data_IF_185965741987
#
_entry.id   IF_185965741987
#
_cell.length_a   1.000
_cell.length_b   1.000
_cell.length_c   1.000
_cell.angle_alpha   90.00
_cell.angle_beta   90.00
_cell.angle_gamma   90.00
#
_symmetry.space_group_name_H-M   'P 1'
#
loop_
_entity.id
_entity.type
_entity.pdbx_description
1 polymer ?
#
# COMPACT_ATOMS: atom_id res chain seq x y z
N UNK A 1 -23.30 -2.12 -0.88
CA UNK A 1 -22.22 -1.32 -0.95
C UNK A 1 -21.00 -1.75 -1.78
N UNK A 2 -20.06 -2.33 -1.08
CA UNK A 2 -19.27 -3.07 -1.74
C UNK A 2 -19.12 -2.99 -3.37
N UNK A 3 -20.50 -3.55 -4.13
CA UNK A 3 -21.06 -4.40 -5.17
C UNK A 3 -20.73 -2.69 -6.42
N UNK A 4 -21.20 -2.12 -5.80
CA UNK A 4 -21.19 -0.64 -6.17
C UNK A 4 -20.10 0.23 -6.40
N UNK A 5 -19.15 0.30 -5.71
CA UNK A 5 -17.97 1.20 -5.74
C UNK A 5 -16.94 0.19 -6.62
N UNK A 6 -17.21 -1.01 -6.86
CA UNK A 6 -16.22 -1.99 -7.48
C UNK A 6 -16.03 -1.95 -8.77
N UNK A 7 -18.02 -1.94 -8.95
CA UNK A 7 -18.39 -1.47 -10.31
C UNK A 7 -18.15 -0.55 -10.98
N UNK A 8 -18.34 0.73 -10.45
CA UNK A 8 -18.01 1.89 -10.93
C UNK A 8 -16.44 2.10 -10.67
N UNK A 9 -15.57 1.45 -10.18
CA UNK A 9 -13.90 1.69 -10.68
C UNK A 9 -13.48 0.76 -11.57
N UNK A 10 -14.70 -0.37 -11.77
CA UNK A 10 -14.68 -0.90 -13.03
C UNK A 10 -15.20 -1.08 -14.18
N UNK A 11 -16.19 -0.05 -13.58
CA UNK A 11 -17.22 0.66 -14.56
C UNK A 11 -17.21 0.05 -16.36
N UNK A 12 -15.69 0.65 -16.68
CA UNK A 12 -15.11 0.42 -18.20
C UNK A 12 -14.74 -0.83 -18.15
N UNK A 13 -14.71 -1.89 -17.01
CA UNK A 13 -14.55 -2.84 -17.22
C UNK A 13 -15.30 -4.12 -17.93
N UNK A 14 -16.50 -3.83 -17.68
CA UNK A 14 -17.68 -4.41 -17.65
C UNK A 14 -17.36 -6.00 -17.13
N UNK A 15 -17.10 -5.83 -15.88
CA UNK A 15 -16.48 -7.35 -15.25
C UNK A 15 -17.89 -8.47 -14.77
N UNK A 16 -18.92 -8.23 -15.17
CA UNK A 16 -19.93 -9.14 -15.94
C UNK A 16 -19.77 -9.63 -17.15
N UNK A 17 -18.55 -9.35 -17.74
CA UNK A 17 -18.24 -10.26 -18.93
C UNK A 17 -18.04 -11.60 -18.73
N UNK A 18 -18.09 -12.41 -19.75
CA UNK A 18 -18.14 -14.01 -19.80
C UNK A 18 -16.49 -14.34 -19.60
N UNK A 19 -15.62 -13.36 -19.81
CA UNK A 19 -14.00 -13.96 -19.49
C UNK A 19 -13.64 -13.86 -18.13
N UNK A 20 -14.21 -12.55 -17.58
CA UNK A 20 -13.82 -12.49 -15.74
C UNK A 20 -14.64 -13.83 -15.25
N UNK A 21 -15.89 -14.15 -15.04
CA UNK A 21 -16.27 -15.40 -14.95
C UNK A 21 -15.59 -16.70 -15.35
N UNK A 22 -15.32 -16.77 -16.65
CA UNK A 22 -14.18 -18.26 -17.45
C UNK A 22 -12.83 -18.21 -16.78
N UNK A 23 -12.05 -16.65 -16.29
CA UNK A 23 -10.74 -16.86 -15.42
C UNK A 23 -10.53 -17.12 -14.43
N UNK A 24 -12.07 -16.90 -13.84
CA UNK A 24 -11.66 -16.40 -12.00
C UNK A 24 -12.95 -17.49 -11.58
N UNK A 25 -13.39 -17.71 -12.29
CA UNK A 25 -14.94 -18.39 -11.81
C UNK A 25 -16.03 -17.08 -11.32
N UNK A 26 -16.95 -17.68 -10.73
CA UNK A 26 -17.76 -16.77 -10.24
C UNK A 26 -17.82 -15.92 -9.00
N UNK A 27 -17.74 -14.72 -9.31
CA UNK A 27 -17.70 -13.60 -7.95
C UNK A 27 -17.88 -13.80 -6.86
N UNK A 28 -16.86 -14.57 -5.97
CA UNK A 28 -17.04 -14.95 -4.21
C UNK A 28 -17.68 -14.29 -4.26
N UNK A 29 -18.97 -14.67 -3.75
CA UNK A 29 -19.92 -14.15 -3.07
C UNK A 29 -19.43 -13.58 -1.86
N UNK A 30 -19.61 -12.18 -1.50
CA UNK A 30 -19.12 -11.55 -0.49
C UNK A 30 -19.05 -12.20 0.52
N UNK A 31 -17.96 -11.48 1.50
CA UNK A 31 -17.89 -12.45 2.75
C UNK A 31 -18.76 -12.65 3.79
N UNK A 32 -18.89 -13.87 3.29
CA UNK A 32 -19.99 -14.11 4.94
C UNK A 32 -19.63 -14.23 5.89
N UNK A 33 -20.59 -13.62 6.96
CA UNK A 33 -20.39 -13.14 8.62
C UNK A 33 -19.60 -13.56 9.32
N UNK A 34 -18.83 -15.15 8.72
CA UNK A 34 -18.31 -15.89 9.58
C UNK A 34 -17.05 -15.58 9.11
N UNK A 35 -16.85 -15.56 7.82
CA UNK A 35 -15.96 -15.07 7.49
C UNK A 35 -14.77 -13.69 7.83
N UNK A 36 -16.18 -12.53 8.56
CA UNK A 36 -15.54 -11.23 8.37
C UNK A 36 -15.10 -11.06 9.77
N UNK A 37 -15.83 -12.26 11.12
CA UNK A 37 -16.04 -12.76 12.15
C UNK A 37 -14.58 -13.17 12.54
N UNK A 38 -14.17 -13.81 11.57
CA UNK A 38 -12.19 -14.80 11.46
C UNK A 38 -11.31 -13.88 11.49
N UNK A 39 -11.57 -12.93 10.33
CA UNK A 39 -10.68 -11.94 10.18
C UNK A 39 -10.18 -10.93 10.93
N UNK A 40 -11.73 -10.57 11.58
CA UNK A 40 -11.62 -9.41 12.81
C UNK A 40 -11.08 -10.42 14.33
N UNK A 41 -11.43 -11.40 14.57
CA UNK A 41 -10.55 -12.21 15.53
C UNK A 41 -9.41 -12.79 15.27
N UNK A 42 -8.63 -12.42 14.34
CA UNK A 42 -7.54 -12.99 13.88
C UNK A 42 -6.66 -11.48 14.04
N UNK A 43 -7.09 -10.73 13.34
CA UNK A 43 -6.84 -9.57 13.50
C UNK A 43 -6.56 -8.95 15.34
N UNK A 44 -7.80 -8.94 16.01
CA UNK A 44 -7.61 -9.05 17.15
C UNK A 44 -6.19 -9.99 17.71
N UNK A 45 -6.04 -11.22 17.83
CA UNK A 45 -5.19 -11.90 17.81
C UNK A 45 -3.78 -11.11 17.47
N UNK A 46 -3.73 -10.88 16.61
CA UNK A 46 -2.83 -10.22 16.25
C UNK A 46 -2.05 -9.34 16.75
N UNK A 47 -3.39 -8.15 17.09
CA UNK A 47 -2.69 -7.26 17.80
C UNK A 47 -2.34 -7.06 19.31
N UNK A 48 -3.12 -8.27 19.84
CA UNK A 48 -2.34 -8.56 21.42
C UNK A 48 -1.81 -9.03 21.27
N UNK A 49 -1.01 -9.86 20.41
CA UNK A 49 -0.17 -10.77 20.90
C UNK A 49 1.59 -9.74 20.36
N UNK A 50 1.37 -9.22 19.38
CA UNK A 50 2.40 -8.14 19.06
C UNK A 50 2.38 -6.86 20.07
N UNK A 51 1.28 -6.49 21.18
CA UNK A 51 1.25 -5.64 22.33
C UNK A 51 1.91 -6.10 23.42
N UNK A 52 1.43 -7.64 23.81
CA UNK A 52 2.13 -8.44 24.42
C UNK A 52 3.91 -8.80 24.51
N UNK A 53 4.31 -8.80 23.11
CA UNK A 53 5.52 -8.83 22.96
C UNK A 53 6.21 -7.92 22.89
N UNK A 54 5.77 -6.94 22.86
CA UNK A 54 6.45 -4.96 22.81
C UNK A 54 6.68 -4.81 24.33
N UNK A 55 5.47 -5.03 24.83
CA UNK A 55 5.47 -4.66 25.77
C UNK A 55 6.30 -5.90 27.12
N UNK A 56 6.55 -6.95 26.86
CA UNK A 56 7.70 -8.12 27.35
C UNK A 56 9.12 -7.86 26.98
N UNK A 57 9.26 -7.09 25.70
CA UNK A 57 10.39 -6.63 25.50
C UNK A 57 10.69 -4.96 25.66
N UNK A 58 10.09 -4.72 26.57
CA UNK A 58 10.42 -3.31 27.33
C UNK A 58 10.05 -2.18 26.24
N UNK A 59 9.41 -2.22 25.14
CA UNK A 59 8.58 -0.90 24.65
C UNK A 59 7.57 -0.46 25.26
N UNK A 60 8.01 0.82 25.70
CA UNK A 60 7.03 1.93 26.56
C UNK A 60 6.65 2.86 26.04
N UNK A 61 5.83 3.47 25.90
CA UNK A 61 5.20 4.96 25.74
C UNK A 61 5.02 5.71 26.76
N UNK A 62 4.72 7.14 26.47
CA UNK A 62 3.76 8.06 27.79
C UNK A 62 2.52 8.25 27.37
N UNK A 63 1.26 7.61 26.61
CA UNK A 63 0.23 6.96 26.50
C UNK A 63 0.29 5.63 25.85
N UNK A 64 -1.45 5.33 25.88
CA UNK A 64 -1.49 3.70 25.24
C UNK A 64 -1.15 4.19 23.85
N UNK A 65 -1.70 4.84 22.65
CA UNK A 65 -1.59 5.45 21.93
C UNK A 65 0.01 5.24 21.34
N UNK A 66 0.78 5.97 22.10
CA UNK A 66 2.64 6.24 22.12
C UNK A 66 2.83 4.50 21.72
N UNK A 67 2.69 4.01 23.22
CA UNK A 67 2.51 2.39 23.07
C UNK A 67 2.31 1.71 22.20
N UNK A 68 1.34 1.82 22.07
CA UNK A 68 0.69 0.77 20.76
C UNK A 68 1.42 1.19 19.59
N UNK A 69 1.86 2.45 19.17
CA UNK A 69 2.33 2.40 17.82
C UNK A 69 3.85 2.17 17.65
N UNK A 70 4.57 2.54 18.51
CA UNK A 70 5.78 2.04 19.11
C UNK A 70 5.64 0.28 18.82
N UNK A 71 5.05 -0.35 19.34
CA UNK A 71 5.13 -1.70 20.08
C UNK A 71 4.42 -2.39 17.96
N UNK A 72 3.77 -1.44 17.31
CA UNK A 72 2.81 -2.02 16.09
C UNK A 72 3.80 -1.49 14.83
N UNK A 73 4.38 -0.30 14.91
CA UNK A 73 5.28 0.06 13.81
C UNK A 73 5.75 -0.74 12.60
N UNK A 74 7.47 -1.93 13.38
CA UNK A 74 7.92 -2.25 13.05
C UNK A 74 7.26 -4.06 12.20
N UNK A 75 6.15 -4.25 13.10
CA UNK A 75 5.21 -5.52 12.37
C UNK A 75 4.02 -5.27 11.18
N UNK A 76 3.96 -3.75 11.51
CA UNK A 76 2.82 -3.65 10.46
C UNK A 76 3.91 -2.99 8.85
N UNK A 77 5.14 -2.25 8.97
CA UNK A 77 6.01 -2.39 8.06
C UNK A 77 6.46 -3.58 7.76
N UNK A 78 6.86 -4.78 8.19
CA UNK A 78 6.60 -6.30 7.84
C UNK A 78 5.49 -6.78 7.01
N UNK A 79 4.44 -6.51 7.69
CA UNK A 79 3.23 -7.01 7.34
C UNK A 79 2.95 -6.55 5.82
N UNK A 80 2.89 -4.99 5.74
CA UNK A 80 3.16 -4.46 4.34
C UNK A 80 4.17 -4.80 3.11
N UNK A 81 5.28 -5.58 3.45
CA UNK A 81 6.30 -6.66 2.93
C UNK A 81 5.88 -7.24 2.42
N UNK A 82 5.45 -8.24 3.36
CA UNK A 82 4.71 -9.67 3.33
C UNK A 82 3.68 -9.47 2.03
N UNK A 83 2.56 -8.84 2.14
CA UNK A 83 1.56 -8.15 1.20
C UNK A 83 1.85 -7.90 -0.03
N UNK A 84 3.32 -7.14 -0.37
CA UNK A 84 3.48 -6.66 -1.36
C UNK A 84 4.27 -8.09 -2.25
N UNK A 85 5.15 -8.50 -1.64
CA UNK A 85 5.41 -10.15 -2.03
C UNK A 85 4.66 -11.00 -2.29
N UNK A 86 3.53 -10.94 -1.48
CA UNK A 86 2.48 -11.84 -1.87
C UNK A 86 1.84 -10.84 -3.69
N UNK A 87 1.84 -9.64 -3.41
CA UNK A 87 1.48 -9.36 -5.27
C UNK A 87 1.97 -9.07 -6.63
N UNK A 88 2.95 -9.16 -6.13
CA UNK A 88 4.12 -9.46 -7.06
C UNK A 88 4.70 -10.69 -7.75
N UNK A 89 4.70 -11.63 -6.71
CA UNK A 89 4.25 -12.97 -7.00
C UNK A 89 3.18 -13.42 -8.12
N UNK A 90 1.84 -13.46 -7.39
CA UNK A 90 0.79 -13.71 -8.01
C UNK A 90 0.66 -12.87 -9.49
N UNK A 91 0.89 -11.82 -9.79
CA UNK A 91 1.43 -10.48 -10.86
C UNK A 91 2.07 -10.78 -11.55
N UNK A 92 3.20 -11.68 -11.80
CA UNK A 92 3.96 -12.31 -12.15
C UNK A 92 3.71 -13.51 -12.84
N UNK A 93 2.82 -14.61 -11.93
CA UNK A 93 2.77 -15.89 -12.68
C UNK A 93 1.18 -15.90 -13.17
N UNK A 94 0.40 -14.82 -13.14
CA UNK A 94 -1.33 -14.99 -13.24
C UNK A 94 -1.27 -15.14 -15.10
N UNK A 95 -0.81 -14.15 -15.57
CA UNK A 95 -0.46 -13.95 -17.39
C UNK A 95 0.63 -15.01 -18.01
N UNK A 96 1.27 -16.09 -17.61
CA UNK A 96 1.95 -17.00 -17.79
C UNK A 96 0.67 -18.20 -17.75
N UNK A 97 0.91 -18.65 -16.55
CA UNK A 97 -0.18 -19.81 -16.12
C UNK A 97 -1.24 -19.35 -17.25
N UNK A 98 -2.15 -18.30 -17.42
CA UNK A 98 -3.12 -18.19 -18.42
C UNK A 98 -2.87 -18.82 -19.84
N UNK A 99 -1.76 -18.40 -20.03
CA UNK A 99 -1.29 -18.48 -21.45
C UNK A 99 -0.90 -20.32 -21.65
N UNK A 100 -0.04 -20.69 -20.58
CA UNK A 100 -0.34 -22.54 -20.59
C UNK A 100 -1.12 -23.45 -20.88
N UNK A 101 -2.20 -22.74 -20.06
CA UNK A 101 -3.27 -23.40 -19.73
C UNK A 101 -4.27 -23.09 -21.44
N UNK A 102 -3.94 -22.13 -22.10
CA UNK A 102 -4.63 -21.75 -23.29
C UNK A 102 -6.04 -20.64 -23.57
N UNK A 103 -6.20 -20.76 -21.90
CA UNK A 103 -6.96 -19.57 -21.49
C UNK A 103 -7.05 -18.28 -21.85
N UNK A 104 -5.98 -17.71 -22.14
CA UNK A 104 -5.63 -16.32 -22.48
C UNK A 104 -6.24 -16.61 -23.96
N UNK A 105 -5.74 -17.51 -24.78
CA UNK A 105 -6.26 -17.04 -26.40
C UNK A 105 -7.77 -16.73 -26.31
N UNK A 106 -8.58 -17.77 -25.45
CA UNK A 106 -10.03 -17.53 -25.36
C UNK A 106 -10.80 -16.06 -25.07
N UNK A 107 -9.79 -15.75 -23.94
CA UNK A 107 -9.94 -13.73 -23.51
C UNK A 107 -9.43 -13.19 -24.51
N UNK A 108 -8.62 -13.14 -25.67
CA UNK A 108 -8.47 -12.55 -26.19
C UNK A 108 -9.68 -12.64 -27.62
N UNK A 109 -10.28 -13.50 -27.80
CA UNK A 109 -11.54 -13.88 -28.61
C UNK A 109 -12.93 -13.09 -27.81
N UNK A 110 -12.81 -12.37 -26.80
CA UNK A 110 -13.87 -12.06 -26.34
C UNK A 110 -13.76 -10.62 -26.84
N UNK A 111 -14.85 -9.89 -26.56
CA UNK A 111 -15.17 -8.42 -27.22
C UNK A 111 -14.06 -7.28 -26.21
N UNK A 112 -14.01 -7.81 -25.10
CA UNK A 112 -13.29 -7.12 -23.94
C UNK A 112 -11.45 -7.53 -24.56
N UNK A 113 -10.91 -8.46 -25.15
CA UNK A 113 -9.81 -8.72 -25.83
C UNK A 113 -9.00 -8.91 -24.60
N UNK A 114 -7.44 -8.33 -24.48
CA UNK A 114 -6.06 -8.38 -23.80
C UNK A 114 -6.81 -7.56 -22.91
N UNK A 115 -7.38 -6.18 -23.02
CA UNK A 115 -7.32 -5.21 -22.09
C UNK A 115 -8.51 -5.60 -20.80
N UNK A 116 -9.58 -6.21 -21.41
CA UNK A 116 -10.49 -6.95 -20.49
C UNK A 116 -9.69 -8.30 -19.39
N UNK A 117 -9.24 -8.63 -20.09
CA UNK A 117 -8.12 -9.85 -19.31
C UNK A 117 -7.08 -9.52 -18.63
N UNK A 118 -6.42 -8.38 -18.77
CA UNK A 118 -5.29 -7.81 -17.71
C UNK A 118 -5.81 -6.79 -16.73
N UNK A 119 -6.89 -6.17 -16.99
CA UNK A 119 -7.73 -5.71 -15.55
C UNK A 119 -8.65 -6.69 -15.15
N UNK A 120 -9.41 -7.64 -15.14
CA UNK A 120 -9.66 -8.63 -14.64
C UNK A 120 -8.77 -9.33 -13.98
N UNK A 121 -7.53 -9.60 -14.21
CA UNK A 121 -5.90 -9.83 -13.38
C UNK A 121 -5.29 -9.56 -12.33
N UNK A 122 -5.85 -7.92 -12.42
CA UNK A 122 -4.78 -6.90 -11.80
C UNK A 122 -6.50 -6.98 -10.56
N UNK A 123 -7.96 -6.71 -11.04
CA UNK A 123 -8.45 -7.03 -9.74
C UNK A 123 -8.97 -7.99 -9.19
N UNK A 124 -8.37 -9.29 -9.83
CA UNK A 124 -8.27 -10.61 -8.76
C UNK A 124 -6.94 -10.21 -7.94
N UNK A 125 -5.92 -9.89 -7.99
CA UNK A 125 -5.14 -9.76 -7.39
C UNK A 125 -5.20 -8.93 -6.29
N UNK A 126 -5.66 -7.47 -6.37
CA UNK A 126 -5.78 -6.77 -5.41
C UNK A 126 -6.96 -6.86 -4.76
N UNK A 127 -7.87 -7.45 -5.06
CA UNK A 127 -9.74 -7.08 -4.62
C UNK A 127 -9.90 -8.56 -3.89
N UNK A 128 -9.50 -9.75 -4.52
CA UNK A 128 -9.62 -11.12 -4.32
C UNK A 128 -8.54 -11.65 -3.30
N UNK A 129 -7.71 -11.73 -4.08
CA UNK A 129 -6.19 -12.06 -3.21
C UNK A 129 -5.64 -11.24 -2.08
N UNK A 130 -5.12 -10.33 -2.03
CA UNK A 130 -4.19 -10.03 -1.24
C UNK A 130 -5.17 -8.68 -0.67
N UNK A 131 -6.61 -8.79 -0.92
CA UNK A 131 -7.49 -8.16 -0.06
C UNK A 131 -7.54 -8.52 1.88
N UNK A 132 -7.30 -9.71 1.55
CA UNK A 132 -7.58 -10.16 2.75
C UNK A 132 -5.95 -10.01 3.69
N UNK A 133 -4.80 -10.32 3.04
CA UNK A 133 -4.07 -10.00 3.89
C UNK A 133 -3.30 -8.49 4.37
N UNK A 134 -3.97 -7.83 3.37
CA UNK A 134 -3.87 -6.11 3.36
C UNK A 134 -4.65 -5.64 4.63
N UNK A 135 -5.72 -6.64 4.88
CA UNK A 135 -7.04 -6.01 6.20
C UNK A 135 -6.66 -6.55 6.81
N UNK A 136 -5.71 -7.84 7.13
CA UNK A 136 -5.79 -8.01 8.57
C UNK A 136 -4.23 -7.56 8.78
N UNK A 137 -3.16 -7.43 7.88
CA UNK A 137 -1.95 -7.13 8.41
C UNK A 137 -1.25 -5.38 8.23
N UNK A 138 -2.12 -4.93 7.49
CA UNK A 138 -1.96 -3.77 7.17
C UNK A 138 -3.53 -2.25 7.88
N UNK A 139 -4.44 -2.92 7.15
CA UNK A 139 -5.49 -1.87 7.75
C UNK A 139 -6.17 -2.23 9.30
N UNK A 140 -5.98 -3.51 9.74
CA UNK A 140 -6.67 -3.66 11.29
C UNK A 140 -5.78 -2.95 11.97
N UNK A 141 -4.46 -3.21 12.00
CA UNK A 141 -3.96 -2.09 13.13
C UNK A 141 -3.59 -0.68 12.34
N UNK A 142 -3.67 -0.26 11.64
CA UNK A 142 -4.33 1.40 11.56
C UNK A 142 -5.46 1.89 11.71
N UNK A 143 -6.28 0.74 11.84
CA UNK A 143 -7.81 1.39 12.08
C UNK A 143 -7.82 1.36 13.67
N UNK A 144 -7.28 0.57 13.96
CA UNK A 144 -6.73 0.00 15.75
C UNK A 144 -6.25 1.30 16.53
N UNK A 145 -4.85 2.06 15.75
CA UNK A 145 -3.86 2.95 16.09
C UNK A 145 -4.75 4.35 15.85
N UNK A 146 -5.91 4.41 14.81
CA UNK A 146 -6.17 5.68 14.64
C UNK A 146 -7.57 5.60 16.06
N UNK A 147 -8.33 4.61 16.59
CA UNK A 147 -9.33 4.24 17.63
C UNK A 147 -8.60 4.79 18.96
N UNK A 148 -7.15 4.58 18.65
CA UNK A 148 -6.26 5.08 20.21
C UNK A 148 -6.18 6.52 19.91
N UNK A 149 -5.37 7.22 18.48
CA UNK A 149 -5.46 8.42 18.31
C UNK A 149 -6.69 9.12 18.81
N UNK A 150 -7.99 8.84 18.23
CA UNK A 150 -9.12 9.50 18.61
C UNK A 150 -9.48 9.45 20.28
N UNK A 151 -8.96 8.42 21.14
CA UNK A 151 -9.28 8.35 22.48
C UNK A 151 -8.29 9.22 22.84
N UNK A 152 -7.01 9.35 22.66
CA UNK A 152 -6.44 10.33 23.20
C UNK A 152 -6.33 11.94 22.95
N UNK A 153 -7.10 12.20 21.61
CA UNK A 153 -7.42 13.41 21.35
C UNK A 153 -8.82 13.28 22.37
N UNK A 154 -9.72 13.21 22.88
CA UNK A 154 -11.01 13.04 23.33
C UNK A 154 -10.40 13.18 24.89
N UNK A 155 -9.44 12.31 25.10
CA UNK A 155 -9.74 12.37 26.52
C UNK A 155 -8.62 13.70 27.28
N UNK A 156 -7.32 13.90 26.58
CA UNK A 156 -6.40 14.71 26.81
C UNK A 156 -6.54 15.86 25.94
N UNK A 157 -7.32 16.43 25.01
CA UNK A 157 -7.55 17.71 24.02
C UNK A 157 -6.92 19.00 24.26
N UNK A 158 -6.55 19.17 25.46
CA UNK A 158 -5.80 20.61 25.70
C UNK A 158 -4.45 20.04 25.64
N UNK A 159 -3.49 18.94 26.06
CA UNK A 159 -2.20 18.87 25.89
C UNK A 159 -2.04 17.72 24.59
N UNK A 160 -3.10 17.23 24.12
CA UNK A 160 -2.48 16.69 23.03
C UNK A 160 -2.23 17.81 21.74
N UNK A 161 -3.46 18.69 21.13
CA UNK A 161 -3.39 19.74 20.50
C UNK A 161 -2.54 20.84 20.70
N UNK A 162 -1.49 20.92 21.74
CA UNK A 162 -0.70 21.82 22.43
C UNK A 162 0.55 21.06 21.74
N UNK A 163 0.84 19.99 21.62
CA UNK A 163 1.43 18.83 21.43
C UNK A 163 1.71 18.79 19.84
N UNK A 164 0.94 18.83 19.00
CA UNK A 164 0.40 18.94 17.23
C UNK A 164 0.32 20.15 16.48
N UNK A 165 -0.08 21.45 17.27
CA UNK A 165 -0.57 22.27 16.65
C UNK A 165 0.12 23.67 16.86
N UNK A 166 0.96 23.69 15.92
CA UNK A 166 1.38 25.14 15.84
C UNK A 166 2.91 24.60 15.84
N UNK A 167 3.60 23.61 15.76
CA UNK A 167 4.82 23.26 15.85
C UNK A 167 5.26 23.21 14.77
N UNK A 168 5.21 23.13 13.38
CA UNK A 168 5.93 23.18 12.48
C UNK A 168 6.93 24.00 12.57
N UNK A 169 7.79 23.71 11.05
CA UNK A 169 9.07 24.39 10.79
C UNK A 169 8.90 24.74 9.51
N UNK A 170 8.85 25.85 8.65
CA UNK A 170 8.56 26.65 9.38
C UNK A 170 7.30 27.39 10.11
N UNK A 171 7.08 27.93 11.13
CA UNK A 171 5.81 27.94 11.89
C UNK A 171 4.69 27.84 10.58
N UNK A 172 3.27 27.64 11.23
CA UNK A 172 2.20 28.17 10.24
C UNK A 172 1.12 28.13 10.87
N UNK A 173 0.37 28.88 10.44
CA UNK A 173 -1.29 29.31 11.45
C UNK A 173 -1.68 27.80 11.80
N UNK A 174 -2.33 28.01 12.80
CA UNK A 174 -3.24 26.61 13.94
C UNK A 174 -4.39 26.34 12.65
N UNK A 175 -4.72 27.27 12.17
CA UNK A 175 -6.27 26.55 11.33
C UNK A 175 -5.72 25.94 9.95
N UNK A 176 -4.32 25.52 9.52
CA UNK A 176 -4.05 25.27 8.61
C UNK A 176 -3.34 23.55 9.20
N UNK A 177 -3.27 23.73 10.55
CA UNK A 177 -2.43 22.30 11.22
C UNK A 177 -3.66 21.00 11.70
N UNK A 178 -4.91 21.41 11.90
CA UNK A 178 -6.20 20.75 11.55
C UNK A 178 -6.53 19.70 9.84
N UNK A 179 -6.46 20.62 9.15
CA UNK A 179 -6.67 20.17 7.50
C UNK A 179 -5.38 19.17 7.37
N UNK A 180 -4.35 19.62 7.78
CA UNK A 180 -3.30 18.67 7.31
C UNK A 180 -2.99 17.65 8.18
N UNK A 181 -3.52 17.79 9.39
CA UNK A 181 -3.82 16.47 10.43
C UNK A 181 -4.53 15.54 9.71
N UNK A 182 -5.72 15.99 9.04
CA UNK A 182 -6.80 15.09 8.14
C UNK A 182 -6.12 14.57 7.22
N UNK A 183 -5.52 15.20 6.09
CA UNK A 183 -4.65 14.96 4.90
C UNK A 183 -3.65 13.61 5.17
N UNK A 184 -2.85 13.91 6.56
CA UNK A 184 -2.08 12.55 6.90
C UNK A 184 -2.99 11.54 6.99
N UNK A 185 -3.61 11.63 8.18
CA UNK A 185 -4.41 10.20 8.12
C UNK A 185 -5.02 9.79 7.56
N UNK A 186 -6.06 10.62 6.18
CA UNK A 186 -6.31 10.66 5.02
C UNK A 186 -5.16 9.29 4.06
N UNK A 187 -3.68 9.95 3.96
CA UNK A 187 -2.68 9.43 3.43
C UNK A 187 -2.46 8.06 4.05
N UNK A 188 -2.62 8.04 4.96
CA UNK A 188 -2.17 6.63 6.16
C UNK A 188 -3.47 5.59 5.10
N UNK A 189 -4.64 5.86 5.09
CA UNK A 189 -5.69 4.81 4.55
C UNK A 189 -5.84 4.68 3.44
N UNK A 190 -5.15 5.82 2.33
CA UNK A 190 -5.50 5.32 1.27
C UNK A 190 -3.95 4.83 0.20
N UNK A 191 -2.81 5.25 1.10
CA UNK A 191 -1.41 5.07 -0.09
C UNK A 191 -1.37 3.33 0.42
N UNK A 192 -1.38 2.61 1.46
CA UNK A 192 -1.48 1.19 1.24
C UNK A 192 -2.32 0.41 0.08
N UNK A 193 -3.50 1.12 -0.12
CA UNK A 193 -3.99 0.87 -1.31
C UNK A 193 -3.61 1.05 -2.36
N UNK A 194 -3.26 2.45 -3.00
CA UNK A 194 -2.85 2.98 -4.52
C UNK A 194 -1.19 2.13 -4.42
N UNK A 195 -0.05 2.08 -3.32
CA UNK A 195 0.49 1.80 -3.76
C UNK A 195 0.45 -0.22 -4.12
N UNK A 196 -0.14 -1.00 -3.71
CA UNK A 196 -0.50 -2.34 -3.94
C UNK A 196 -1.21 -2.26 -4.78
N UNK A 197 -2.26 -1.65 -5.71
CA UNK A 197 -2.47 -1.31 -7.08
C UNK A 197 -1.73 -1.16 -7.99
N UNK A 198 -0.32 -0.64 -7.12
CA UNK A 198 0.84 0.18 -8.44
C UNK A 198 1.77 -1.34 -8.92
N UNK A 199 2.06 -2.17 -7.77
CA UNK A 199 2.83 -3.07 -7.43
C UNK A 199 2.61 -4.24 -8.16
N UNK A 200 1.13 -4.27 -8.44
CA UNK A 200 0.40 -5.26 -8.93
C UNK A 200 0.31 -5.17 -10.43
N UNK A 201 0.30 -3.64 -10.98
CA UNK A 201 0.18 -3.30 -12.38
C UNK A 201 1.55 -3.44 -13.05
N UNK A 202 2.65 -2.64 -12.27
CA UNK A 202 3.79 -3.42 -12.44
C UNK A 202 4.69 -4.80 -12.55
N UNK A 203 3.99 -5.58 -11.68
CA UNK A 203 4.37 -6.99 -11.66
C UNK A 203 3.37 -7.64 -12.89
N UNK A 204 2.54 -7.36 -13.29
CA UNK A 204 1.82 -7.97 -14.57
C UNK A 204 2.57 -7.04 -15.60
N UNK A 205 2.84 -6.50 -15.72
CA UNK A 205 4.00 -5.56 -16.65
C UNK A 205 4.43 -6.38 -17.05
N UNK A 206 5.73 -6.46 -16.04
CA UNK A 206 6.90 -7.45 -16.42
C UNK A 206 6.34 -8.64 -16.51
N UNK A 207 5.37 -9.33 -16.12
CA UNK A 207 5.28 -10.88 -16.61
C UNK A 207 4.80 -10.83 -17.98
N UNK A 208 4.47 -9.51 -18.63
CA UNK A 208 4.66 -9.64 -20.32
C UNK A 208 5.57 -10.08 -21.30
N UNK A 209 7.10 -9.44 -20.32
CA UNK A 209 8.39 -10.04 -20.92
C UNK A 209 8.95 -11.12 -20.42
N UNK A 210 8.63 -12.02 -19.74
CA UNK A 210 9.44 -13.32 -19.56
C UNK A 210 8.46 -14.34 -19.62
N UNK A 211 9.16 -15.47 -20.26
CA UNK A 211 8.30 -17.24 -20.26
C UNK A 211 9.13 -17.94 -19.77
N UNK A 212 10.22 -17.84 -19.01
CA UNK A 212 10.96 -19.50 -18.57
C UNK A 212 10.47 -19.09 -17.03
N UNK A 213 10.43 -20.25 -16.13
CA UNK A 213 9.85 -19.84 -15.11
C UNK A 213 11.28 -19.49 -14.14
N UNK A 214 12.41 -20.06 -15.14
CA UNK A 214 13.66 -19.91 -13.73
C UNK A 214 13.80 -18.09 -13.56
N UNK A 215 13.41 -17.48 -14.89
CA UNK A 215 14.01 -16.11 -15.40
C UNK A 215 12.64 -15.37 -14.43
N UNK A 216 11.19 -15.96 -14.64
CA UNK A 216 10.18 -15.23 -13.45
C UNK A 216 10.39 -15.16 -11.96
N UNK A 217 11.17 -16.57 -11.40
CA UNK A 217 11.50 -16.92 -10.26
C UNK A 217 12.73 -15.79 -9.64
N UNK A 218 13.77 -15.65 -10.72
CA UNK A 218 14.76 -14.86 -10.49
C UNK A 218 14.36 -13.16 -10.13
N UNK A 219 13.49 -12.74 -11.33
CA UNK A 219 13.16 -11.46 -11.54
C UNK A 219 11.85 -10.77 -10.54
N UNK A 220 11.46 -11.68 -9.89
CA UNK A 220 10.27 -12.17 -8.52
C UNK A 220 11.73 -11.62 -7.04
N UNK A 221 12.46 -12.70 -6.87
CA UNK A 221 13.10 -12.55 -6.50
C UNK A 221 14.02 -11.15 -6.04
N UNK A 222 14.50 -10.84 -7.06
CA UNK A 222 15.46 -9.41 -7.45
C UNK A 222 14.01 -8.51 -7.22
N UNK A 223 12.85 -8.42 -7.49
CA UNK A 223 11.93 -7.13 -7.14
C UNK A 223 11.42 -7.35 -6.00
N UNK A 224 11.10 -8.90 -5.12
CA UNK A 224 11.04 -8.60 -3.66
C UNK A 224 12.38 -7.67 -2.58
N UNK A 225 12.99 -8.33 -3.04
CA UNK A 225 14.17 -7.76 -2.45
C UNK A 225 14.56 -5.93 -3.11
N UNK A 226 14.43 -5.63 -4.17
CA UNK A 226 14.22 -4.12 -4.20
C UNK A 226 13.32 -3.60 -3.35
N UNK A 227 12.21 -4.19 -3.48
CA UNK A 227 10.84 -3.80 -2.76
C UNK A 227 11.25 -3.51 -1.28
N UNK A 228 11.76 -4.45 -0.64
CA UNK A 228 11.99 -4.60 0.66
C UNK A 228 13.09 -3.47 1.00
N UNK A 229 14.16 -3.41 0.52
CA UNK A 229 14.90 -2.20 0.40
C UNK A 229 14.65 -0.73 0.15
N UNK A 230 13.82 -0.69 -0.95
CA UNK A 230 13.17 0.63 -1.20
C UNK A 230 12.47 1.29 0.15
N UNK A 231 11.73 0.76 0.80
CA UNK A 231 10.52 0.21 2.15
C UNK A 231 11.36 0.83 2.93
N UNK A 232 12.58 0.22 2.90
CA UNK A 232 13.66 0.14 4.69
C UNK A 232 14.32 1.41 4.27
N UNK A 233 14.94 1.61 3.49
CA UNK A 233 15.79 3.05 2.98
C UNK A 233 15.57 4.23 3.84
N UNK A 234 14.20 5.13 3.17
CA UNK A 234 13.63 5.58 3.43
C UNK A 234 13.78 5.96 5.26
N UNK A 235 13.15 4.96 5.69
CA UNK A 235 12.83 4.81 6.99
C UNK A 235 13.79 4.91 8.15
N UNK A 236 15.27 4.17 7.79
CA UNK A 236 16.21 4.38 8.04
C UNK A 236 16.91 5.26 8.31
N UNK A 237 16.70 6.06 6.57
CA UNK A 237 17.56 7.31 6.54
C UNK A 237 17.06 8.47 7.16
N UNK A 238 15.54 8.48 7.77
CA UNK A 238 15.07 9.48 8.47
C UNK A 238 15.37 9.17 9.74
N UNK A 239 15.57 7.68 10.34
CA UNK A 239 15.58 7.72 11.66
C UNK A 239 16.87 7.76 12.20
N UNK A 240 18.24 7.94 11.08
CA UNK A 240 19.41 8.60 11.66
C UNK A 240 19.94 9.83 11.47
N UNK A 241 18.90 10.44 10.51
CA UNK A 241 18.72 12.30 10.62
C UNK A 241 18.10 12.30 12.00
N UNK A 242 17.03 11.98 12.26
CA UNK A 242 16.32 12.09 13.78
C UNK A 242 17.23 12.24 14.58
N UNK A 243 18.18 10.93 15.04
CA UNK A 243 18.97 10.55 15.96
C UNK A 243 20.48 11.80 16.05
N UNK A 244 20.46 12.25 15.12
CA UNK A 244 21.45 13.33 14.73
C UNK A 244 20.99 14.62 15.35
N UNK A 245 19.72 14.79 14.88
CA UNK A 245 19.45 15.79 15.14
C UNK A 245 19.13 16.56 16.70
N UNK A 246 18.72 14.92 17.34
CA UNK A 246 18.89 14.92 18.78
C UNK A 246 20.20 15.02 19.45
N UNK A 247 21.22 14.62 18.58
CA UNK A 247 22.73 15.27 19.03
C UNK A 247 23.27 16.53 18.36
N UNK A 248 22.21 17.67 18.21
CA UNK A 248 22.49 19.06 18.02
C UNK A 248 23.08 19.19 16.45
N UNK A 249 23.10 18.23 15.56
CA UNK A 249 23.01 18.18 14.30
C UNK A 249 22.17 19.01 13.91
N UNK A 250 22.45 19.90 12.59
CA UNK A 250 21.15 20.51 11.56
C UNK A 250 20.75 19.26 10.62
N UNK A 251 19.56 18.79 10.27
CA UNK A 251 18.79 18.49 9.42
C UNK A 251 18.75 19.56 7.86
N UNK A 252 19.71 18.98 7.30
CA UNK A 252 19.68 19.91 5.80
C UNK A 252 17.65 20.00 5.46
N UNK A 253 17.38 20.96 5.12
CA UNK A 253 15.96 21.23 4.63
C UNK A 253 15.74 20.41 3.40
N UNK A 254 16.28 20.40 2.31
CA UNK A 254 16.32 19.20 1.55
C UNK A 254 16.25 17.63 1.55
N UNK A 255 17.31 17.65 2.48
CA UNK A 255 17.63 16.11 2.93
C UNK A 255 16.41 15.70 3.80
N UNK A 256 16.16 16.12 4.95
CA UNK A 256 15.14 15.88 5.75
C UNK A 256 13.61 15.67 5.29
N UNK A 257 13.27 16.98 4.32
CA UNK A 257 12.11 17.02 3.71
C UNK A 257 12.29 15.87 2.88
N UNK A 258 13.14 15.44 2.02
CA UNK A 258 13.06 13.94 1.16
C UNK A 258 13.42 12.82 1.46
N UNK A 259 13.59 13.00 2.61
CA UNK A 259 13.36 11.46 3.38
C UNK A 259 12.14 11.06 4.05
N UNK A 260 11.69 12.30 4.95
CA UNK A 260 10.32 12.86 5.32
C UNK A 260 9.36 12.40 4.40
N UNK A 261 9.12 12.62 2.83
CA UNK A 261 8.35 12.69 2.28
C UNK A 261 8.25 10.70 1.55
N UNK A 262 9.63 10.44 1.53
CA UNK A 262 9.84 9.25 0.90
C UNK A 262 9.76 8.45 1.81
N UNK A 263 9.96 8.27 3.26
CA UNK A 263 9.33 7.70 4.18
C UNK A 263 7.91 7.26 4.31
N UNK A 264 6.96 8.44 4.18
CA UNK A 264 5.53 8.59 4.93
C UNK A 264 4.91 7.74 3.15
N UNK A 265 5.39 8.18 1.84
CA UNK A 265 5.20 7.59 0.48
C UNK A 265 4.74 5.91 0.24
N UNK A 266 6.62 5.34 0.39
CA UNK A 266 7.07 4.59 0.01
C UNK A 266 7.51 3.38 1.57
N UNK A 267 8.19 4.07 2.46
CA UNK A 267 8.29 3.37 3.75
C UNK A 267 7.41 2.52 4.63
N UNK A 268 6.45 3.48 5.07
CA UNK A 268 5.44 3.41 5.96
C UNK A 268 3.96 3.50 5.58
N UNK A 269 3.99 3.91 4.36
CA UNK A 269 2.43 4.39 3.41
C UNK A 269 1.59 4.97 4.19
N UNK A 270 2.40 5.99 5.37
CA UNK A 270 1.35 7.37 5.71
C UNK A 270 1.53 6.49 7.22
N UNK A 271 1.80 5.66 8.05
CA UNK A 271 1.39 4.61 9.13
C UNK A 271 1.96 6.09 10.42
N UNK A 272 3.12 6.12 10.14
CA UNK A 272 3.70 7.17 11.41
C UNK A 272 2.37 8.41 11.45
N UNK A 273 2.09 8.99 10.16
CA UNK A 273 0.97 9.99 10.45
C UNK A 273 -0.11 9.42 11.51
N UNK A 274 -0.39 8.57 11.93
CA UNK A 274 -1.56 7.96 13.46
C UNK A 274 -0.93 8.32 14.47
N UNK A 275 0.20 8.82 14.82
CA UNK A 275 0.60 8.88 16.11
C UNK A 275 1.60 10.33 16.32
N UNK A 276 0.89 11.11 17.33
CA UNK A 276 0.88 12.46 17.26
C UNK A 276 2.28 12.96 17.68
N UNK A 277 2.73 12.17 18.58
CA UNK A 277 4.13 12.56 19.36
C UNK A 277 5.03 12.29 18.15
N UNK A 278 5.20 11.40 17.15
CA UNK A 278 5.90 11.18 16.54
C UNK A 278 5.87 12.41 15.10
N UNK A 279 4.84 12.43 14.85
CA UNK A 279 4.47 13.82 13.92
C UNK A 279 4.81 15.27 14.56
N UNK A 280 4.51 15.38 16.11
CA UNK A 280 4.69 16.22 16.32
C UNK A 280 6.85 16.98 16.53
N UNK A 281 7.51 15.29 16.67
CA UNK A 281 9.20 15.34 16.75
C UNK A 281 9.51 15.66 15.15
N UNK A 282 8.86 14.82 13.79
CA UNK A 282 8.95 15.51 12.82
C UNK A 282 8.65 16.79 12.16
N UNK A 283 7.78 17.44 12.44
CA UNK A 283 7.32 18.84 11.93
C UNK A 283 8.45 19.55 12.78
N UNK A 284 8.51 19.84 13.51
CA UNK A 284 9.71 20.03 14.37
C UNK A 284 11.47 20.18 13.91
N UNK A 285 11.49 19.14 13.83
CA UNK A 285 12.77 18.84 13.24
C UNK A 285 13.15 18.56 11.47
N UNK A 286 12.28 18.51 10.30
CA UNK A 286 12.14 18.65 9.46
C UNK A 286 11.09 19.81 8.84
N UNK A 287 11.91 20.84 8.28
CA UNK A 287 11.90 21.81 7.85
C UNK A 287 10.36 21.60 6.22
N UNK A 288 9.73 22.34 6.57
CA UNK A 288 8.85 21.98 5.17
C UNK A 288 7.87 20.66 5.62
N UNK A 289 8.17 20.54 6.39
CA UNK A 289 7.07 18.90 7.15
C UNK A 289 5.53 18.86 6.72
N UNK A 290 5.10 20.30 7.07
CA UNK A 290 3.86 20.51 7.24
C UNK A 290 3.18 20.52 5.51
N UNK A 291 4.10 20.09 4.75
CA UNK A 291 3.68 19.74 2.70
C UNK A 291 3.62 18.51 2.50
N UNK A 292 4.41 17.66 3.82
CA UNK A 292 3.98 16.15 3.37
C UNK A 292 2.95 15.35 3.33
N UNK A 293 1.45 16.18 4.54
CA UNK A 293 0.64 15.10 3.82
C UNK A 293 0.12 15.58 2.92
N UNK A 294 -0.18 16.79 2.77
CA UNK A 294 -0.74 17.18 0.73
C UNK A 294 0.07 16.17 0.39
N UNK A 295 1.04 16.31 -0.24
CA UNK A 295 1.78 15.56 -1.01
C UNK A 295 1.67 13.86 -1.34
N UNK A 296 1.53 13.93 0.11
CA UNK A 296 1.28 12.17 0.22
C UNK A 296 0.04 11.88 -0.61
N UNK A 297 -1.13 12.36 -0.53
CA UNK A 297 -2.11 12.47 -0.98
C UNK A 297 -2.18 12.77 -2.42
N UNK A 298 -1.57 13.75 -2.99
CA UNK A 298 -0.98 14.05 -4.80
C UNK A 298 -0.18 12.59 -4.88
N UNK A 299 0.64 11.85 -4.15
CA UNK A 299 1.58 10.84 -4.33
C UNK A 299 0.59 9.85 -4.80
N UNK A 300 -0.68 9.49 -3.92
CA UNK A 300 -1.77 8.59 -3.71
C UNK A 300 -1.90 8.59 -5.24
N UNK A 301 -2.60 10.10 -5.44
CA UNK A 301 -3.36 9.99 -6.68
C UNK A 301 -2.77 9.74 -7.94
N UNK A 302 -1.70 10.31 -8.24
CA UNK A 302 -0.14 9.56 -8.82
C UNK A 302 -0.17 8.19 -8.98
N UNK A 303 -0.03 7.79 -8.21
CA UNK A 303 -0.08 5.83 -8.04
C UNK A 303 -0.90 5.35 -8.50
N UNK A 304 -2.62 6.10 -8.26
CA UNK A 304 -3.29 5.58 -9.17
C UNK A 304 -3.21 5.70 -10.18
N UNK A 305 -3.18 6.65 -11.08
CA UNK A 305 -2.76 7.28 -12.21
C UNK A 305 -2.05 6.18 -12.95
N UNK A 306 -0.82 6.23 -12.41
CA UNK A 306 0.66 5.31 -13.11
C UNK A 306 -0.27 3.90 -12.98
N UNK A 307 -0.80 3.38 -12.22
CA UNK A 307 -1.55 1.92 -12.23
C UNK A 307 -2.29 2.06 -13.59
N UNK A 308 -3.38 3.43 -13.75
CA UNK A 308 -4.44 3.22 -14.93
C UNK A 308 -2.99 2.94 -16.46
N UNK A 309 -2.36 3.78 -16.23
CA UNK A 309 -1.61 4.24 -17.31
C UNK A 309 -0.76 2.57 -17.75
N UNK A 310 0.25 2.19 -16.35
CA UNK A 310 0.39 0.21 -16.63
C UNK A 310 -0.18 -0.48 -17.27
N UNK A 311 -1.38 -0.57 -16.90
CA UNK A 311 -2.33 -1.83 -17.14
C UNK A 311 -2.47 -1.14 -18.21
N UNK A 312 -2.76 -0.17 -19.08
CA UNK A 312 -2.69 -0.31 -20.38
C UNK A 312 -1.48 -0.41 -21.74
N UNK A 313 -0.60 -0.30 -21.15
CA UNK A 313 0.67 -0.48 -21.36
C UNK A 313 0.89 -2.33 -21.47
N UNK A 314 0.24 -2.57 -20.68
CA UNK A 314 0.51 -4.28 -19.97
C UNK A 314 -0.58 -4.69 -20.93
N UNK A 315 -1.58 -4.33 -21.12
CA UNK A 315 -2.57 -4.50 -22.12
C UNK A 315 -2.12 -4.28 -24.23
N UNK A 316 -1.80 -3.12 -24.07
CA UNK A 316 -1.19 -3.45 -25.31
C UNK A 316 0.14 -4.14 -25.91
N UNK A 317 0.94 -4.36 -24.97
CA UNK A 317 1.64 -5.38 -24.94
C UNK A 317 1.50 -6.74 -24.93
N UNK A 318 0.35 -7.53 -24.27
CA UNK A 318 -0.03 -8.78 -24.12
C UNK A 318 -0.94 -8.66 -25.52
N UNK A 319 -0.96 -7.67 -26.20
CA UNK A 319 -1.74 -8.07 -28.07
C UNK A 319 -0.78 -8.02 -28.82
N UNK A 320 0.45 -7.18 -28.92
CA UNK A 320 1.38 -7.70 -29.35
C UNK A 320 2.20 -9.03 -29.62
N UNK A 321 2.61 -9.37 -28.51
CA UNK A 321 3.85 -10.85 -28.04
C UNK A 321 2.58 -12.22 -28.86
N UNK A 322 1.64 -11.66 -29.00
CA UNK A 322 0.78 -12.89 -29.98
C UNK A 322 0.69 -13.21 -31.28
N UNK A 323 1.13 -11.71 -31.78
CA UNK A 323 0.79 -11.59 -33.40
C UNK A 323 2.08 -11.83 -33.52
N UNK A 324 3.11 -12.25 -33.36
CA UNK A 324 4.96 -12.43 -33.52
C UNK A 324 4.73 -14.17 -33.68
N UNK A 325 4.07 -14.84 -32.59
CA UNK A 325 3.79 -16.45 -32.98
C UNK A 325 3.56 -17.05 -34.11
N UNK A 326 1.92 -16.08 -34.51
CA UNK A 326 1.43 -16.56 -35.50
C UNK A 326 2.60 -15.81 -37.19
N UNK A 327 2.94 -15.39 -36.79
CA UNK A 327 3.89 -14.67 -37.88
C UNK A 327 5.16 -15.52 -37.93
N UNK A 328 5.20 -16.28 -36.96
CA UNK A 328 7.00 -16.86 -36.95
C UNK A 328 6.92 -18.07 -37.79
N UNK A 329 5.61 -18.92 -37.92
CA UNK A 329 4.79 -20.09 -38.35
C UNK A 329 4.89 -20.26 -40.13
N UNK A 330 5.11 -18.97 -40.45
CA UNK A 330 4.69 -18.53 -41.84
C UNK A 330 5.87 -18.29 -42.48
N UNK A 331 7.40 -18.00 -42.16
CA UNK A 331 8.60 -17.97 -41.80
C UNK A 331 9.48 -19.23 -41.98
#
# INVERSE_FOLDING_TARGET
MRNRLVRWMLADARLNDEAALRLFGPAPHGPRPAGLLLYTLLATVLITGVMVVGHAAGIRGQTLSAQAFASLYHPVIIGQAIVSAVVITLGLHIIPALRRRGTWDHIRATSGGSRAGVRAAWAHIVYHRASRLLMVLTYAPRVFLFALLLYDLTSFRGDYLAQVIGVHNPPIPAALDVPLMGLIVTAAFVLPFTAIGLEAAFALLLSTFFRSRQTIGMVQTGLILARAAWAAAPVLILGEMVVRAGTGDTISALGGWTAGFASTVLGDWGLSGLHAAELDRLWRLIPFAALIPALAVVAAVAQSALTILVLHWTARRAQRLDLSSVYGLIG
#
